data_IF_953912117447
#
_entry.id   IF_953912117447
#
_cell.length_a   1.000
_cell.length_b   1.000
_cell.length_c   1.000
_cell.angle_alpha   90.00
_cell.angle_beta   90.00
_cell.angle_gamma   90.00
#
_symmetry.space_group_name_H-M   'P 1'
#
loop_
_entity.id
_entity.type
_entity.pdbx_description
1 polymer ?
#
# COMPACT_ATOMS: atom_id res chain seq x y z
N UNK A 1 26.13 -22.36 -1.87
CA UNK A 1 25.65 -21.76 -2.17
C UNK A 1 25.57 -20.46 -1.85
N UNK A 2 25.64 -19.89 -1.04
CA UNK A 2 25.48 -18.67 -0.35
C UNK A 2 26.53 -17.71 -0.47
N UNK A 3 28.60 -18.54 -0.14
CA UNK A 3 29.17 -18.03 -1.19
C UNK A 3 29.69 -17.29 -1.84
N UNK A 4 28.59 -18.11 -3.01
CA UNK A 4 28.59 -17.19 -4.18
C UNK A 4 27.90 -16.58 -4.71
N UNK A 5 26.46 -16.24 -3.77
CA UNK A 5 25.51 -15.13 -4.05
C UNK A 5 26.52 -13.94 -3.20
N UNK A 6 27.20 -13.77 -2.40
CA UNK A 6 27.80 -12.59 -1.68
C UNK A 6 28.79 -12.11 -2.38
N UNK A 7 29.50 -13.28 -3.03
CA UNK A 7 30.43 -12.81 -4.61
C UNK A 7 30.26 -11.71 -5.38
N UNK A 8 28.96 -12.43 -5.86
CA UNK A 8 28.04 -11.38 -7.15
C UNK A 8 28.11 -10.45 -6.77
N UNK A 9 27.24 -10.18 -5.34
CA UNK A 9 26.63 -8.91 -5.23
C UNK A 9 27.81 -8.06 -4.95
N UNK A 10 28.76 -8.43 -4.28
CA UNK A 10 30.00 -7.27 -3.92
C UNK A 10 30.98 -6.73 -5.25
N UNK A 11 30.87 -7.75 -6.45
CA UNK A 11 31.09 -7.46 -7.78
C UNK A 11 29.68 -6.65 -8.51
N UNK A 12 29.00 -6.87 -8.09
CA UNK A 12 27.70 -6.14 -9.02
C UNK A 12 28.10 -4.59 -8.56
N UNK A 13 27.76 -4.89 -7.06
CA UNK A 13 28.18 -3.02 -6.28
C UNK A 13 29.15 -2.67 -6.85
N UNK A 14 30.36 -3.47 -6.83
CA UNK A 14 31.71 -2.36 -7.22
C UNK A 14 31.93 -2.08 -8.73
N UNK A 15 30.77 -2.19 -9.74
CA UNK A 15 31.07 -2.54 -11.52
C UNK A 15 29.86 -1.51 -11.56
N UNK A 16 28.46 -1.76 -11.37
CA UNK A 16 27.44 -1.55 -11.74
C UNK A 16 26.28 -0.91 -10.28
N UNK A 17 26.75 0.04 -9.32
CA UNK A 17 26.72 0.46 -8.03
C UNK A 17 24.69 0.93 -8.15
N UNK A 18 24.81 1.74 -9.38
CA UNK A 18 23.54 2.27 -9.61
C UNK A 18 22.53 1.08 -10.46
N UNK A 19 22.59 0.30 -10.89
CA UNK A 19 21.60 -0.84 -11.00
C UNK A 19 21.39 -1.59 -9.77
N UNK A 20 22.24 -2.10 -9.41
CA UNK A 20 22.17 -2.96 -7.76
C UNK A 20 21.27 -1.97 -6.59
N UNK A 21 21.31 -0.70 -6.46
CA UNK A 21 20.67 0.07 -5.73
C UNK A 21 19.04 0.44 -6.33
N UNK A 22 19.19 0.46 -7.67
CA UNK A 22 17.88 0.16 -8.54
C UNK A 22 16.98 -0.91 -8.47
N UNK A 23 17.29 -1.82 -8.38
CA UNK A 23 16.83 -3.02 -8.19
C UNK A 23 16.34 -3.16 -6.61
N UNK A 24 17.39 -2.82 -6.02
CA UNK A 24 16.75 -2.86 -4.18
C UNK A 24 15.88 -2.00 -4.04
N UNK A 25 15.99 -1.00 -4.30
CA UNK A 25 14.59 0.42 -4.31
C UNK A 25 13.37 -0.41 -4.74
N UNK A 26 13.09 -0.75 -6.01
CA UNK A 26 12.25 -1.42 -7.26
C UNK A 26 11.64 -2.62 -5.89
N UNK A 27 12.81 -3.76 -5.57
CA UNK A 27 11.99 -4.69 -4.97
C UNK A 27 11.74 -4.31 -3.33
N UNK A 28 12.34 -3.91 -2.84
CA UNK A 28 11.76 -3.57 -1.43
C UNK A 28 10.55 -2.88 -1.43
N UNK A 29 10.37 -1.59 -2.50
CA UNK A 29 8.96 -0.92 -2.33
C UNK A 29 7.91 -2.15 -2.71
N UNK A 30 8.02 -2.80 -3.53
CA UNK A 30 6.81 -3.78 -3.60
C UNK A 30 6.91 -4.90 -2.44
N UNK A 31 7.42 -5.19 -2.37
CA UNK A 31 7.71 -6.33 -0.43
C UNK A 31 6.99 -5.44 -0.27
N UNK A 32 7.35 -4.35 0.69
CA UNK A 32 7.20 -3.35 1.46
C UNK A 32 5.61 -2.87 1.57
N UNK A 33 5.14 -2.68 0.20
CA UNK A 33 3.66 -2.37 0.08
C UNK A 33 3.07 -3.68 0.33
N UNK A 34 3.16 -4.87 0.12
CA UNK A 34 2.28 -6.02 -0.17
C UNK A 34 1.99 -6.33 1.62
N UNK A 35 3.65 -6.14 2.69
CA UNK A 35 3.57 -6.98 3.67
C UNK A 35 3.23 -6.05 4.53
N UNK A 36 2.73 -4.67 4.43
CA UNK A 36 3.09 -3.45 5.63
C UNK A 36 1.83 -3.39 5.79
N UNK A 37 1.23 -3.55 7.16
CA UNK A 37 -0.05 -3.21 7.41
C UNK A 37 -0.73 -2.18 7.52
N UNK A 38 0.35 -0.37 7.12
CA UNK A 38 -0.18 0.71 7.05
C UNK A 38 -0.89 0.76 6.15
N UNK A 39 -0.70 -0.03 4.80
CA UNK A 39 -1.36 -0.01 3.36
C UNK A 39 -2.96 0.47 3.43
N UNK A 40 -3.07 -0.50 4.46
CA UNK A 40 -4.86 -1.04 4.95
C UNK A 40 -5.49 0.75 5.32
N UNK A 41 -4.95 1.69 6.07
CA UNK A 41 -5.15 3.01 6.36
C UNK A 41 -4.96 4.04 5.45
N UNK A 42 -3.98 3.71 4.33
CA UNK A 42 -3.83 4.67 3.43
C UNK A 42 -5.17 4.21 2.83
N UNK A 43 -5.55 2.91 2.39
CA UNK A 43 -6.91 2.68 1.53
C UNK A 43 -8.57 3.42 2.12
N UNK A 44 -8.32 3.19 3.81
CA UNK A 44 -9.42 3.55 4.38
C UNK A 44 -9.51 5.08 4.73
N UNK A 45 -9.07 6.11 4.91
CA UNK A 45 -8.72 7.30 4.39
C UNK A 45 -8.89 7.78 2.98
N UNK A 46 -8.55 7.54 1.94
CA UNK A 46 -9.15 7.51 0.98
C UNK A 46 -10.60 7.35 0.53
N UNK A 47 -10.98 6.62 1.31
CA UNK A 47 -12.44 6.11 0.87
C UNK A 47 -13.01 6.74 1.88
N UNK A 48 -12.71 7.45 3.31
CA UNK A 48 -13.37 8.49 4.02
C UNK A 48 -13.21 9.71 3.71
N UNK A 49 -12.76 10.00 2.79
CA UNK A 49 -12.86 11.29 2.27
C UNK A 49 -13.74 11.95 1.58
N UNK A 50 -14.79 12.47 1.61
CA UNK A 50 -15.69 12.53 0.65
C UNK A 50 -15.85 13.84 -0.19
N UNK A 51 -15.68 13.52 -1.04
CA UNK A 51 -15.20 14.20 -2.77
C UNK A 51 -16.64 14.70 -3.33
N UNK A 52 -17.41 13.85 -3.23
CA UNK A 52 -19.41 13.66 -3.62
C UNK A 52 -19.65 14.18 -2.37
N UNK A 53 -21.27 14.83 -2.70
CA UNK A 53 -22.54 15.06 -1.78
C UNK A 53 -22.77 13.21 -1.56
N UNK A 54 -23.09 13.44 -0.52
CA UNK A 54 -23.74 12.05 -0.12
C UNK A 54 -25.12 12.39 -0.07
N UNK A 55 -25.69 11.46 -1.23
CA UNK A 55 -26.84 11.52 -1.43
C UNK A 55 -27.51 10.49 -0.18
N UNK A 56 -28.57 11.22 0.50
CA UNK A 56 -29.28 10.40 1.24
C UNK A 56 -30.32 9.21 0.72
N UNK A 57 -30.73 8.25 1.33
CA UNK A 57 -31.42 6.94 0.71
C UNK A 57 -32.76 7.04 1.42
N UNK A 58 -34.31 6.85 0.16
CA UNK A 58 -35.25 6.77 0.88
C UNK A 58 -35.63 6.15 1.80
N UNK A 59 -36.17 6.52 2.35
CA UNK A 59 -36.70 5.54 3.46
C UNK A 59 -37.61 4.58 3.37
N UNK A 60 -37.36 3.44 3.90
CA UNK A 60 -38.41 1.61 3.39
C UNK A 60 -38.75 0.96 4.84
N UNK A 61 -38.77 1.85 5.87
CA UNK A 61 -38.93 1.16 7.24
C UNK A 61 -37.60 0.69 7.67
N UNK A 62 -37.55 -0.98 6.87
CA UNK A 62 -36.39 -1.48 7.84
C UNK A 62 -34.98 -1.20 7.42
N UNK A 63 -34.09 -0.36 8.18
CA UNK A 63 -33.02 -0.17 7.53
C UNK A 63 -32.27 -0.03 8.93
N UNK A 64 -31.68 -1.34 9.34
CA UNK A 64 -30.45 -1.31 10.49
C UNK A 64 -29.46 -0.64 10.48
N UNK A 65 -29.04 -0.79 9.15
CA UNK A 65 -27.26 -0.04 8.88
C UNK A 65 -27.41 1.29 8.94
N UNK A 66 -28.60 1.78 8.74
CA UNK A 66 -28.43 3.12 8.51
C UNK A 66 -28.81 4.26 9.32
N UNK A 67 -27.71 5.56 9.69
CA UNK A 67 -28.11 6.57 10.51
C UNK A 67 -29.11 7.12 10.25
N UNK A 68 -29.99 7.81 10.87
CA UNK A 68 -30.94 8.88 10.54
C UNK A 68 -30.42 10.39 10.53
N UNK A 69 -29.43 10.68 11.36
CA UNK A 69 -29.17 11.72 11.15
C UNK A 69 -27.28 11.80 11.13
N UNK A 70 -26.91 12.64 10.95
CA UNK A 70 -25.00 12.70 11.58
C UNK A 70 -25.45 12.92 13.23
N UNK A 71 -24.74 12.42 13.86
CA UNK A 71 -24.24 12.18 15.57
C UNK A 71 -24.45 13.70 16.04
#
# INVERSE_FOLDING_TARGET
MARRLVAFFKHAWAKEPVLVVSFTIEGHSAVLLTISPLTKYTTMINQATPYNYPVPLRDHGYMPNMPWSPA
#
